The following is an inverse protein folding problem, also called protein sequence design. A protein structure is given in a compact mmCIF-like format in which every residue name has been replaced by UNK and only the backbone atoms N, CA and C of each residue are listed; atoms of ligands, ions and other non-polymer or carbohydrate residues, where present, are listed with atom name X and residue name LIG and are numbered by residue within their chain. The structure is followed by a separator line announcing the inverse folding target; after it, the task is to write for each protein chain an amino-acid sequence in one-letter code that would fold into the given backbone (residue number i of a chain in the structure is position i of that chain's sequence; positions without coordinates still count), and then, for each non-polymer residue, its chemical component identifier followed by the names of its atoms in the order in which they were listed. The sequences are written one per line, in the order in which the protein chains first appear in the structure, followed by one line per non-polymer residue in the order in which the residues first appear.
data_IF_574614715054
#
_entry.id   IF_574614715054
#
_cell.length_a   1.000
_cell.length_b   1.000
_cell.length_c   1.000
_cell.angle_alpha   90.00
_cell.angle_beta   90.00
_cell.angle_gamma   90.00
#
_symmetry.space_group_name_H-M   'P 1'
#
loop_
_entity.id
_entity.type
_entity.pdbx_description
1 polymer ?
#
# COMPACT_ATOMS: atom_id res chain seq x y z
N UNK A 1 20.76 3.80 -1.40
CA UNK A 1 20.15 3.17 -0.48
C UNK A 1 20.41 1.32 -0.40
N UNK A 2 21.16 0.58 0.42
CA UNK A 2 20.95 -0.49 0.65
C UNK A 2 19.77 -0.56 1.94
N UNK A 3 18.49 -1.12 1.16
CA UNK A 3 17.32 -1.43 1.88
C UNK A 3 18.52 -2.77 2.44
N UNK A 4 18.64 -2.81 3.69
CA UNK A 4 19.15 -4.05 4.35
C UNK A 4 18.45 -5.45 4.05
N UNK A 5 19.46 -5.98 3.28
CA UNK A 5 18.89 -7.47 3.33
C UNK A 5 17.39 -8.24 3.94
N UNK A 6 17.79 -8.07 4.99
CA UNK A 6 16.86 -8.16 5.81
C UNK A 6 15.79 -7.20 5.59
N UNK A 7 15.18 -6.74 4.93
CA UNK A 7 14.11 -5.86 4.36
C UNK A 7 13.67 -6.09 3.21
N UNK A 8 13.82 -7.21 2.59
CA UNK A 8 13.12 -7.37 1.22
C UNK A 8 11.71 -8.02 1.88
N UNK A 9 11.40 -8.11 3.09
CA UNK A 9 10.43 -8.15 3.78
C UNK A 9 8.85 -7.25 4.45
N UNK A 10 9.02 -6.07 4.10
CA UNK A 10 8.56 -5.01 4.50
C UNK A 10 6.76 -5.11 4.63
N UNK A 11 6.92 -5.60 2.68
CA UNK A 11 5.56 -5.70 2.60
C UNK A 11 4.58 -7.44 3.01
N UNK A 12 5.95 -8.14 3.48
CA UNK A 12 5.52 -9.40 3.81
C UNK A 12 4.91 -9.18 5.47
N UNK A 13 5.36 -8.25 6.57
CA UNK A 13 4.90 -8.22 7.38
C UNK A 13 3.24 -8.06 7.33
N UNK A 14 3.40 -6.66 6.16
CA UNK A 14 1.65 -5.70 6.06
C UNK A 14 1.06 -6.88 5.76
N UNK A 15 0.95 -7.67 4.84
CA UNK A 15 0.80 -9.01 3.94
C UNK A 15 -0.22 -9.71 5.16
N UNK A 16 0.81 -9.92 6.18
CA UNK A 16 0.37 -11.22 7.00
C UNK A 16 -0.38 -10.77 8.25
N UNK A 17 -0.04 -9.11 8.38
CA UNK A 17 -1.46 -8.60 9.41
C UNK A 17 -2.39 -8.38 8.83
N UNK A 18 -2.48 -7.59 7.40
CA UNK A 18 -3.53 -8.12 7.28
C UNK A 18 -4.37 -9.31 6.62
N UNK A 19 -3.86 -10.59 6.39
CA UNK A 19 -4.28 -11.62 6.96
C UNK A 19 -4.94 -12.11 8.06
N UNK A 20 -4.43 -11.69 9.24
CA UNK A 20 -5.12 -12.01 10.14
C UNK A 20 -6.06 -10.74 10.70
N UNK A 21 -6.36 -9.81 10.21
CA UNK A 21 -7.33 -8.48 10.54
C UNK A 21 -8.32 -9.53 9.45
N UNK A 22 -8.74 -10.88 8.69
CA UNK A 22 -9.60 -11.09 8.41
C UNK A 22 -10.69 -11.66 9.06
N UNK A 23 -12.16 -11.31 8.74
CA UNK A 23 -13.16 -11.25 10.04
C UNK A 23 -14.31 -12.34 9.14
N UNK A 24 -14.67 -11.46 8.09
CA UNK A 24 -15.62 -12.17 7.47
C UNK A 24 -15.54 -13.08 6.03
N UNK A 25 -15.84 -14.22 5.35
CA UNK A 25 -15.30 -14.99 4.33
C UNK A 25 -15.41 -13.97 3.04
N UNK A 26 -14.65 -13.84 2.25
CA UNK A 26 -14.58 -13.21 0.91
C UNK A 26 -16.18 -13.72 -0.17
N UNK A 27 -16.43 -14.56 0.28
CA UNK A 27 -17.39 -15.30 -0.45
C UNK A 27 -18.73 -14.89 0.00
N UNK A 28 -18.50 -14.58 1.54
CA UNK A 28 -19.99 -13.60 1.75
C UNK A 28 -20.36 -12.31 1.10
N UNK A 29 -18.84 -11.83 0.79
CA UNK A 29 -19.09 -10.44 0.12
C UNK A 29 -19.45 -10.03 -0.85
N UNK A 30 -19.81 -11.00 -1.92
CA UNK A 30 -19.61 -10.93 -3.34
C UNK A 30 -20.66 -9.24 -3.65
N UNK A 31 -21.38 -9.02 -3.16
CA UNK A 31 -22.15 -8.57 -3.66
C UNK A 31 -21.91 -7.04 -3.35
N UNK A 32 -20.73 -6.54 -2.24
CA UNK A 32 -20.01 -5.44 -2.20
C UNK A 32 -18.99 -5.17 -2.96
N UNK A 33 -18.22 -6.45 -3.64
CA UNK A 33 -17.35 -6.55 -4.50
C UNK A 33 -17.02 -4.98 -5.67
N UNK A 34 -15.87 -4.49 -5.69
CA UNK A 34 -15.33 -3.33 -6.32
C UNK A 34 -14.47 -3.29 -6.92
N UNK A 35 -14.47 -3.00 -8.28
CA UNK A 35 -13.31 -3.15 -9.15
C UNK A 35 -12.67 -1.44 -8.89
N UNK A 36 -11.61 -1.64 -7.86
CA UNK A 36 -11.14 -0.02 -7.54
C UNK A 36 -10.33 0.22 -8.93
N UNK A 37 -9.99 -0.39 -9.75
CA UNK A 37 -8.63 -0.53 -10.83
C UNK A 37 -7.97 0.33 -10.25
N UNK A 38 -6.75 -0.65 -9.93
CA UNK A 38 -5.17 0.01 -9.08
C UNK A 38 -4.64 0.09 -10.24
N UNK A 39 -3.92 1.30 -10.28
CA UNK A 39 -2.98 1.93 -11.12
C UNK A 39 -1.78 1.42 -11.70
N UNK A 40 -1.83 0.24 -12.68
CA UNK A 40 -0.83 -0.24 -12.82
C UNK A 40 0.65 1.03 -13.65
N UNK A 41 -0.23 1.53 -14.13
CA UNK A 41 0.79 2.39 -15.06
C UNK A 41 1.56 3.32 -13.87
N UNK A 42 1.22 3.68 -12.57
CA UNK A 42 1.77 4.02 -11.91
C UNK A 42 3.10 3.11 -11.73
N UNK A 43 3.08 1.86 -11.77
CA UNK A 43 4.31 0.69 -11.91
C UNK A 43 5.45 1.22 -12.38
N UNK A 44 4.85 1.98 -13.75
CA UNK A 44 6.17 2.42 -14.33
C UNK A 44 6.62 1.61 -15.36
N UNK A 45 6.30 -0.21 -15.02
CA UNK A 45 6.80 -1.30 -16.28
C UNK A 45 8.21 -1.50 -15.91
N UNK A 46 8.83 -1.57 -16.93
CA UNK A 46 10.46 -2.24 -16.85
C UNK A 46 11.18 -1.24 -16.88
N UNK A 47 10.76 0.35 -16.97
CA UNK A 47 11.45 1.47 -17.33
C UNK A 47 11.89 2.22 -16.04
N UNK A 48 11.05 1.69 -14.79
CA UNK A 48 11.15 2.80 -13.77
C UNK A 48 12.37 2.59 -12.86
N UNK A 49 12.74 3.48 -12.67
CA UNK A 49 14.05 3.72 -11.62
C UNK A 49 14.20 3.14 -10.43
N UNK A 50 15.11 2.74 -9.78
CA UNK A 50 15.07 2.49 -8.41
C UNK A 50 14.34 3.59 -7.42
N UNK A 51 14.66 4.99 -7.32
CA UNK A 51 14.01 6.28 -6.86
C UNK A 51 12.57 5.90 -6.95
N UNK A 52 12.31 5.91 -8.49
CA UNK A 52 10.54 6.27 -8.86
C UNK A 52 10.06 4.93 -8.05
N UNK A 53 10.27 3.32 -8.38
CA UNK A 53 9.77 2.67 -7.16
C UNK A 53 9.68 2.81 -5.81
N UNK A 54 10.57 3.77 -5.30
CA UNK A 54 10.62 3.45 -3.80
C UNK A 54 9.30 4.20 -3.30
N UNK A 55 9.47 5.52 -4.42
CA UNK A 55 8.47 6.85 -3.80
C UNK A 55 7.35 6.19 -4.49
N UNK A 56 7.11 5.04 -5.00
CA UNK A 56 5.39 4.45 -5.48
C UNK A 56 5.01 4.11 -4.51
N UNK A 57 5.96 3.32 -3.84
CA UNK A 57 5.78 2.13 -2.75
C UNK A 57 5.43 3.24 -1.38
N UNK A 58 6.63 3.94 -1.36
CA UNK A 58 6.37 5.35 -0.33
C UNK A 58 5.17 6.03 -0.59
N UNK A 59 4.29 6.46 -1.51
CA UNK A 59 2.87 6.67 -1.70
C UNK A 59 1.33 5.36 -0.92
N UNK A 60 1.92 4.33 -2.03
CA UNK A 60 0.99 3.34 -1.64
C UNK A 60 0.92 3.28 0.13
N UNK A 61 2.27 3.36 1.07
CA UNK A 61 2.38 2.86 2.25
C UNK A 61 1.17 4.25 2.74
N UNK A 62 1.63 5.26 2.63
CA UNK A 62 1.64 6.37 2.94
C UNK A 62 0.09 6.76 3.07
N UNK A 63 -1.09 6.32 1.53
CA UNK A 63 -2.14 6.31 2.01
C UNK A 63 -2.88 5.30 2.61
N UNK A 64 -2.71 3.98 2.59
CA UNK A 64 -2.48 2.80 2.91
C UNK A 64 -2.46 3.15 4.77
N UNK A 65 -1.71 3.85 5.35
CA UNK A 65 -1.32 3.96 6.60
C UNK A 65 -2.77 5.30 6.78
N UNK A 66 -2.96 6.21 6.06
CA UNK A 66 -4.14 7.21 6.42
C UNK A 66 -5.48 6.65 6.38
N UNK A 67 -5.65 5.37 5.37
CA UNK A 67 -7.41 5.20 5.11
C UNK A 67 -7.42 4.07 6.61
N UNK A 68 -6.36 3.23 6.99
CA UNK A 68 -6.30 2.41 8.34
C UNK A 68 -6.25 3.26 9.47
N UNK A 69 -6.44 4.27 9.78
CA UNK A 69 -5.93 5.17 11.05
C UNK A 69 -7.27 5.98 11.08
N UNK A 70 -8.46 5.29 10.29
CA UNK A 70 -9.89 6.18 10.24
C UNK A 70 -10.85 4.86 11.07
N UNK A 71 -11.17 6.23 12.22
CA UNK A 71 -12.61 5.53 13.12
C UNK A 71 -13.06 4.20 12.71
N UNK A 72 -13.89 4.35 11.41
CA UNK A 72 -13.90 3.28 10.40
C UNK A 72 -13.56 1.96 10.74
N UNK A 73 -12.23 2.17 10.67
CA UNK A 73 -11.24 0.76 10.69
C UNK A 73 -10.75 0.36 12.02
N UNK A 74 -10.98 1.39 12.78
CA UNK A 74 -11.01 0.83 14.30
C UNK A 74 -12.41 0.10 14.77
N UNK A 75 -13.20 0.42 14.05
CA UNK A 75 -15.09 -0.48 14.67
C UNK A 75 -15.07 -1.52 13.82
N UNK A 76 -14.05 -1.97 12.72
CA UNK A 76 -14.39 -2.61 11.78
C UNK A 76 -13.23 -4.23 12.10
N UNK A 77 -11.89 -3.60 13.12
CA UNK A 77 -11.12 -4.83 13.14
C UNK A 77 -10.95 -4.73 14.63
N UNK A 78 -9.80 -5.98 14.85
CA UNK A 78 -9.05 -6.04 16.47
C UNK A 78 -8.03 -5.22 16.45
N UNK A 79 -8.39 -4.34 17.55
CA UNK A 79 -7.58 -3.26 17.52
C UNK A 79 -6.22 -3.41 17.99
N UNK A 80 -5.97 -4.54 18.80
CA UNK A 80 -4.09 -4.75 18.83
C UNK A 80 -3.53 -5.12 17.50
N UNK A 81 -4.20 -6.19 16.50
CA UNK A 81 -3.83 -6.38 15.48
C UNK A 81 -3.65 -4.73 14.64
N UNK A 82 -4.36 -4.02 14.33
CA UNK A 82 -4.63 -2.74 13.76
C UNK A 82 -3.45 -2.20 14.02
N UNK A 83 -3.19 -2.04 15.52
CA UNK A 83 -2.21 -1.09 15.81
C UNK A 83 -0.81 -1.57 15.79
N UNK A 84 -0.83 -2.90 15.36
CA UNK A 84 0.70 -3.78 14.79
C UNK A 84 0.58 -3.22 13.74
N UNK A 85 -0.55 -3.33 12.89
CA UNK A 85 -0.09 -2.98 11.47
C UNK A 85 -0.22 -1.55 11.03
N UNK A 86 -0.85 -0.37 11.79
CA UNK A 86 -0.25 0.85 11.75
C UNK A 86 1.41 1.13 12.04
N UNK A 87 1.96 0.31 13.08
CA UNK A 87 3.15 0.27 13.52
C UNK A 87 4.14 0.36 12.35
N UNK A 88 3.60 -1.25 11.51
CA UNK A 88 4.62 -1.79 10.30
C UNK A 88 4.49 -0.86 9.46
N UNK A 89 3.43 -0.15 8.80
CA UNK A 89 3.37 0.93 7.81
C UNK A 89 4.14 2.20 8.35
N UNK A 90 3.83 2.27 9.45
CA UNK A 90 4.95 3.81 9.87
C UNK A 90 6.45 3.46 9.21
N UNK A 91 6.61 2.58 10.85
CA UNK A 91 8.28 1.53 10.17
C UNK A 91 8.69 1.97 8.36
N UNK A 92 7.86 1.36 7.65
CA UNK A 92 7.73 1.32 6.55
C UNK A 92 8.63 2.47 5.47
N UNK A 93 7.19 3.24 6.01
CA UNK A 93 7.18 5.07 5.82
C UNK A 93 8.15 5.57 6.15
N UNK A 94 8.93 5.40 7.03
CA UNK A 94 10.18 5.90 7.72
C UNK A 94 11.41 5.62 7.00
N UNK A 95 11.49 4.12 7.03
CA UNK A 95 12.67 3.45 6.18
C UNK A 95 13.02 4.14 4.53
N UNK A 96 11.51 3.84 4.16
CA UNK A 96 11.16 4.35 2.78
C UNK A 96 11.53 5.95 2.42
N UNK A 97 11.45 6.99 3.25
CA UNK A 97 12.03 8.06 3.32
C UNK A 97 13.09 8.27 3.60
N UNK A 98 13.88 7.53 4.91
CA UNK A 98 15.25 7.29 4.34
C UNK A 98 16.09 7.78 3.25
N UNK A 99 15.46 6.25 2.72
CA UNK A 99 15.94 5.92 1.32
C UNK A 99 15.83 6.90 0.42
N UNK A 100 14.55 7.67 0.26
CA UNK A 100 14.32 8.73 -0.77
C UNK A 100 15.40 9.64 -0.57
N UNK A 101 15.46 10.74 0.61
CA UNK A 101 16.69 11.49 0.80
C UNK A 101 17.78 11.07 1.06
N UNK A 102 18.50 9.57 0.73
CA UNK A 102 19.67 9.14 -0.19
C UNK A 102 19.66 9.59 -1.38
N UNK A 103 19.07 8.94 -2.13
CA UNK A 103 19.04 8.38 -3.51
C UNK A 103 18.42 10.02 -4.28
N UNK A 104 17.93 10.85 -3.42
CA UNK A 104 17.65 12.32 -4.18
C UNK A 104 19.17 13.19 -4.29
N UNK A 105 19.52 12.93 -3.30
CA UNK A 105 21.32 13.28 -2.75
C UNK A 105 22.20 12.56 -3.67
N UNK A 106 21.80 11.40 -4.26
CA UNK A 106 22.82 11.05 -5.51
C UNK A 106 22.28 11.04 -6.78
N UNK A 107 21.20 11.33 -7.38
CA UNK A 107 20.69 11.24 -8.89
C UNK A 107 20.11 12.40 -8.69
N UNK A 108 19.36 13.67 -7.72
CA UNK A 108 18.77 14.71 -8.19
C UNK A 108 17.15 14.33 -8.75
N UNK A 109 16.86 12.66 -9.23
CA UNK A 109 15.98 12.71 -9.93
C UNK A 109 14.42 12.55 -9.59
N UNK A 110 13.80 13.45 -10.47
CA UNK A 110 12.04 13.45 -9.76
C UNK A 110 11.54 11.94 -9.10
N UNK A 111 11.22 12.64 -7.74
CA UNK A 111 10.82 11.32 -7.28
C UNK A 111 9.62 10.43 -7.62
N UNK A 112 8.44 11.29 -8.55
CA UNK A 112 7.56 10.52 -8.94
C UNK A 112 6.85 11.49 -9.85
N UNK A 113 6.74 10.74 -11.32
CA UNK A 113 5.54 12.12 -12.38
C UNK A 113 4.63 12.21 -11.57
N UNK A 114 4.17 13.28 -11.86
CA UNK A 114 3.21 14.08 -11.19
C UNK A 114 1.64 13.26 -11.54
N UNK A 115 1.57 12.70 -13.05
CA UNK A 115 0.47 11.89 -13.18
C UNK A 115 0.44 10.40 -12.60
N UNK A 116 1.46 9.98 -11.94
CA UNK A 116 1.61 8.83 -11.56
C UNK A 116 0.85 8.84 -9.69
N UNK A 117 1.14 10.58 -8.85
CA UNK A 117 0.97 10.92 -7.78
C UNK A 117 -0.13 10.59 -8.13
N UNK A 118 -1.02 11.59 -8.75
CA UNK A 118 -2.27 11.91 -9.10
C UNK A 118 -3.13 10.57 -9.09
N UNK A 119 -2.57 9.70 -10.20
CA UNK A 119 -3.07 8.09 -10.34
C UNK A 119 -3.59 7.64 -8.73
N UNK A 120 -2.60 7.67 -8.29
CA UNK A 120 -2.50 6.90 -6.94
C UNK A 120 -3.74 7.85 -6.04
N UNK A 121 -3.37 8.95 -6.14
CA UNK A 121 -4.39 9.95 -5.09
C UNK A 121 -6.08 9.49 -5.41
N UNK A 122 -6.06 9.73 -6.72
CA UNK A 122 -7.59 9.19 -7.17
C UNK A 122 -7.87 8.17 -6.99
N UNK A 123 -6.95 6.72 -7.06
CA UNK A 123 -7.40 5.88 -6.91
C UNK A 123 -7.90 5.69 -5.16
N UNK A 124 -6.91 5.87 -3.92
CA UNK A 124 -7.42 5.88 -2.95
C UNK A 124 -8.20 6.61 -2.24
N UNK A 125 -8.69 7.90 -2.97
CA UNK A 125 -9.63 8.92 -2.63
C UNK A 125 -11.31 7.54 -2.86
N UNK A 126 -11.32 6.98 -4.21
CA UNK A 126 -12.12 6.40 -4.80
C UNK A 126 -12.48 5.07 -3.50
N UNK A 127 -11.43 4.07 -3.00
CA UNK A 127 -11.68 3.37 -2.12
C UNK A 127 -12.04 4.17 -0.84
N UNK A 128 -11.70 5.01 -0.39
CA UNK A 128 -12.08 6.03 0.91
C UNK A 128 -14.07 6.38 0.31
N UNK A 129 -14.55 7.19 -0.91
CA UNK A 129 -15.49 6.92 -1.14
C UNK A 129 -16.39 5.63 -0.92
N UNK A 130 -15.93 4.81 -1.63
CA UNK A 130 -16.62 3.45 -1.56
C UNK A 130 -17.22 2.91 -0.19
N UNK A 131 -15.99 3.03 0.78
CA UNK A 131 -16.02 2.75 2.29
C UNK A 131 -17.46 4.01 3.22
N UNK A 132 -17.42 5.02 2.54
CA UNK A 132 -18.69 5.55 3.12
C UNK A 132 -19.93 5.15 2.59
N UNK A 133 -19.85 4.92 1.01
CA UNK A 133 -21.02 4.87 -0.03
C UNK A 133 -21.72 3.29 1.07
N UNK A 134 -20.71 2.35 1.19
CA UNK A 134 -20.90 1.08 1.95
C UNK A 134 -21.13 1.49 3.53
N UNK A 135 -21.47 2.87 3.88
CA UNK A 135 -21.89 2.93 5.18
C UNK A 135 -20.57 2.20 6.73
N UNK A 136 -19.21 1.96 6.06
CA UNK A 136 -18.15 1.01 6.57
C UNK A 136 -18.77 -0.16 7.20
N UNK A 137 -19.40 -0.82 5.96
CA UNK A 137 -20.06 -2.56 6.62
C UNK A 137 -19.13 -3.26 7.16
N UNK A 138 -18.87 -4.23 7.62
CA UNK A 138 -17.91 -5.47 7.65
C UNK A 138 -17.85 -6.03 6.10
N UNK A 139 -18.24 -6.14 5.18
CA UNK A 139 -18.10 -6.57 3.96
C UNK A 139 -17.50 -5.48 3.14
N UNK A 140 -17.28 -4.10 3.52
CA UNK A 140 -17.17 -2.77 2.43
C UNK A 140 -15.05 -3.12 3.31
N UNK A 141 -15.38 -3.65 4.47
CA UNK A 141 -14.24 -3.37 5.15
C UNK A 141 -13.03 -4.83 4.84
N UNK A 142 -13.50 -5.53 4.51
CA UNK A 142 -13.13 -7.34 3.50
C UNK A 142 -13.25 -6.82 2.21
N UNK A 143 -13.45 -6.19 1.33
CA UNK A 143 -12.87 -5.62 0.22
C UNK A 143 -11.93 -4.83 0.06
N UNK A 144 -12.36 -3.74 1.25
CA UNK A 144 -11.11 -2.85 1.00
C UNK A 144 -9.79 -3.43 1.44
N UNK A 145 -9.91 -4.65 2.46
CA UNK A 145 -8.40 -5.44 3.18
C UNK A 145 -7.74 -6.16 2.11
N UNK A 146 -8.28 -6.87 1.31
CA UNK A 146 -8.39 -7.44 0.02
C UNK A 146 -7.68 -6.70 -0.98
N UNK A 147 -7.91 -5.38 -1.22
CA UNK A 147 -7.37 -4.13 -2.31
C UNK A 147 -6.10 -3.70 -2.33
N UNK A 148 -6.08 -3.64 -0.64
CA UNK A 148 -4.90 -3.18 -0.10
C UNK A 148 -3.74 -4.25 -0.04
N UNK A 149 -4.44 -5.75 0.26
CA UNK A 149 -3.38 -6.57 0.07
C UNK A 149 -3.12 -6.31 -1.35
N UNK A 150 -4.10 -6.71 -2.19
CA UNK A 150 -3.49 -6.51 -3.87
C UNK A 150 -2.31 -5.59 -4.12
N UNK A 151 -2.59 -3.97 -4.04
CA UNK A 151 -1.47 -3.13 -4.22
C UNK A 151 -0.48 -3.47 -3.36
N UNK A 152 -0.77 -3.61 -2.28
CA UNK A 152 1.19 -4.57 -1.71
C UNK A 152 1.62 -5.25 -2.36
N UNK A 153 0.97 -6.97 -3.05
CA UNK A 153 1.37 -7.93 -3.31
C UNK A 153 1.85 -7.31 -5.46
N UNK A 154 1.35 -6.50 -5.50
CA UNK A 154 2.10 -5.58 -7.09
C UNK A 154 3.20 -5.16 -6.11
N UNK A 155 2.87 -4.17 -5.38
CA UNK A 155 4.28 -2.96 -5.11
C UNK A 155 5.82 -4.57 -4.28
N UNK A 156 4.94 -5.22 -4.44
CA UNK A 156 6.34 -6.06 -3.79
C UNK A 156 7.28 -6.73 -5.10
N UNK A 157 6.71 -7.27 -6.34
CA UNK A 157 6.84 -7.35 -7.40
C UNK A 157 7.30 -6.41 -8.16
N UNK A 158 7.25 -5.27 -7.91
CA UNK A 158 8.38 -4.31 -8.31
C UNK A 158 9.46 -4.07 -7.94
N UNK A 159 9.43 -4.57 -6.29
CA UNK A 159 10.76 -4.57 -5.50
C UNK A 159 11.73 -5.80 -6.09
N UNK A 160 11.09 -6.95 -6.26
CA UNK A 160 11.38 -8.17 -6.67
C UNK A 160 12.48 -8.08 -7.83
N UNK A 161 12.18 -6.97 -8.83
CA UNK A 161 12.58 -6.77 -10.57
C UNK A 161 13.66 -5.72 -10.29
N UNK A 162 13.54 -4.71 -9.30
CA UNK A 162 15.40 -4.29 -8.74
C UNK A 162 16.22 -5.37 -8.89
N UNK A 163 15.52 -6.30 -7.48
CA UNK A 163 16.82 -7.09 -6.73
C UNK A 163 17.43 -7.97 -7.67
N UNK A 164 16.88 -8.43 -9.14
CA UNK A 164 16.96 -9.17 -10.27
C UNK A 164 18.21 -8.09 -11.14
N UNK A 165 18.20 -7.24 -11.07
CA UNK A 165 18.99 -6.21 -12.33
C UNK A 165 20.20 -5.07 -11.51
N UNK A 166 20.23 -5.58 -10.21
CA UNK A 166 21.35 -5.43 -9.11
C UNK A 166 22.04 -6.78 -9.23
#
# INVERSE_FOLDING_TARGET
CHLPHTHSLPNRRVLTLLRHLRRVSPSSCLQDRNDFAFPQEALGGSQLQKAQAISVLHEVTQHTFRLLSTEGSAAAWDQSLLDQLRTALHQQLTDLQACLRQEQGLQGAPLLKGDSSLALRKYFHGVTLYLQEKGHSPCAWEVVRAEVMRAFASSTHLQERFRRKD
#
